data_IF_167570672557
#
_entry.id   IF_167570672557
#
_cell.length_a   1.000
_cell.length_b   1.000
_cell.length_c   1.000
_cell.angle_alpha   90.00
_cell.angle_beta   90.00
_cell.angle_gamma   90.00
#
_symmetry.space_group_name_H-M   'P 1'
#
loop_
_entity.id
_entity.type
_entity.pdbx_description
1 polymer ?
#
# COMPACT_ATOMS: atom_id res chain seq x y z
N UNK A 1 -0.51 -1.03 -67.33
CA UNK A 1 -0.92 -0.27 -65.68
C UNK A 1 -0.77 -1.32 -65.22
N UNK A 2 -1.27 -2.25 -65.40
CA UNK A 2 -1.24 -3.81 -64.45
C UNK A 2 0.14 -3.89 -64.19
N UNK A 3 1.37 -3.93 -65.14
CA UNK A 3 2.71 -4.46 -64.95
C UNK A 3 3.38 -3.62 -63.62
N UNK A 4 2.63 -2.47 -63.34
CA UNK A 4 3.63 -1.28 -62.42
C UNK A 4 2.82 -1.56 -60.90
N UNK A 5 1.66 -2.20 -60.88
CA UNK A 5 0.61 -2.76 -59.95
C UNK A 5 1.35 -4.00 -59.69
N UNK A 6 1.79 -4.70 -60.47
CA UNK A 6 2.43 -6.34 -59.98
C UNK A 6 3.45 -5.40 -59.29
N UNK A 7 4.47 -4.93 -59.92
CA UNK A 7 5.85 -4.68 -59.44
C UNK A 7 5.36 -4.08 -58.02
N UNK A 8 4.59 -3.22 -57.61
CA UNK A 8 4.46 -2.52 -56.59
C UNK A 8 4.07 -3.84 -55.19
N UNK A 9 2.90 -4.52 -55.95
CA UNK A 9 2.05 -5.30 -54.73
C UNK A 9 3.32 -6.15 -54.16
N UNK A 10 4.07 -6.88 -55.21
CA UNK A 10 5.70 -7.36 -54.96
C UNK A 10 6.96 -6.73 -53.81
N UNK A 11 7.24 -5.68 -54.31
CA UNK A 11 7.41 -4.94 -53.52
C UNK A 11 7.00 -4.77 -51.85
N UNK A 12 5.82 -4.42 -52.04
CA UNK A 12 4.84 -4.08 -50.78
C UNK A 12 4.57 -5.96 -49.65
N UNK A 13 4.39 -6.62 -50.39
CA UNK A 13 4.41 -7.72 -50.01
C UNK A 13 5.80 -8.37 -49.18
N UNK A 14 6.94 -8.04 -50.23
CA UNK A 14 8.55 -8.11 -49.47
C UNK A 14 8.76 -7.70 -48.87
N UNK A 15 8.81 -6.20 -48.72
CA UNK A 15 8.06 -5.08 -47.28
C UNK A 15 7.68 -5.64 -46.02
N UNK A 16 6.63 -6.10 -46.43
CA UNK A 16 5.93 -6.89 -45.40
C UNK A 16 6.37 -8.04 -44.72
N UNK A 17 6.92 -9.05 -45.59
CA UNK A 17 7.57 -10.36 -45.01
C UNK A 17 8.66 -9.92 -43.93
N UNK A 18 9.54 -8.50 -44.55
CA UNK A 18 10.73 -8.25 -43.72
C UNK A 18 10.51 -7.69 -42.82
N UNK A 19 9.21 -6.67 -43.17
CA UNK A 19 8.88 -6.14 -41.10
C UNK A 19 8.58 -7.26 -40.40
N UNK A 20 8.00 -8.33 -40.39
CA UNK A 20 7.82 -9.64 -39.77
C UNK A 20 8.56 -10.22 -39.44
N UNK A 21 9.78 -10.57 -39.84
CA UNK A 21 10.92 -11.31 -39.52
C UNK A 21 11.55 -10.18 -38.44
N UNK A 22 11.85 -8.94 -38.53
CA UNK A 22 12.08 -8.05 -38.01
C UNK A 22 11.57 -7.94 -36.87
N UNK A 23 10.57 -7.55 -36.63
CA UNK A 23 9.32 -7.81 -35.55
C UNK A 23 9.93 -9.47 -34.78
N UNK A 24 9.40 -10.19 -34.96
CA UNK A 24 10.10 -11.40 -34.74
C UNK A 24 11.05 -11.75 -33.60
N UNK A 25 12.41 -11.14 -34.21
CA UNK A 25 13.57 -10.82 -33.44
C UNK A 25 13.34 -10.17 -32.65
N UNK A 26 12.84 -8.89 -32.64
CA UNK A 26 13.13 -7.99 -31.60
C UNK A 26 12.26 -8.61 -30.33
N UNK A 27 10.92 -9.68 -30.49
CA UNK A 27 10.03 -9.89 -29.71
C UNK A 27 10.83 -11.21 -28.98
N UNK A 28 11.76 -11.73 -29.71
CA UNK A 28 12.56 -12.66 -29.36
C UNK A 28 13.75 -12.47 -28.29
N UNK A 29 14.44 -11.19 -28.78
CA UNK A 29 15.28 -10.34 -27.59
C UNK A 29 14.40 -10.60 -26.73
N UNK A 30 13.52 -9.23 -26.71
CA UNK A 30 13.13 -8.59 -25.32
C UNK A 30 12.79 -10.11 -24.47
N UNK A 31 11.68 -10.95 -24.71
CA UNK A 31 11.69 -12.01 -24.24
C UNK A 31 12.60 -12.95 -23.43
N UNK A 32 13.77 -12.68 -24.53
CA UNK A 32 15.28 -13.07 -23.19
C UNK A 32 16.00 -12.77 -22.27
N UNK A 33 15.95 -10.77 -22.61
CA UNK A 33 16.28 -9.97 -21.69
C UNK A 33 15.23 -10.44 -20.02
N UNK A 34 13.54 -10.62 -20.86
CA UNK A 34 12.81 -10.61 -19.38
C UNK A 34 13.34 -12.05 -18.75
N UNK A 35 13.70 -13.24 -19.47
CA UNK A 35 13.76 -14.39 -18.82
C UNK A 35 14.80 -14.48 -17.78
N UNK A 36 16.07 -13.58 -18.45
CA UNK A 36 17.22 -13.26 -17.74
C UNK A 36 17.46 -12.38 -16.34
N UNK A 37 16.45 -11.43 -16.77
CA UNK A 37 15.98 -10.84 -15.07
C UNK A 37 14.94 -11.42 -14.32
N UNK A 38 14.32 -12.30 -14.60
CA UNK A 38 13.53 -12.96 -13.54
C UNK A 38 14.39 -14.26 -12.96
N UNK A 39 15.41 -14.98 -13.85
CA UNK A 39 16.30 -15.46 -13.24
C UNK A 39 16.74 -15.12 -12.09
N UNK A 40 17.38 -14.08 -12.47
CA UNK A 40 18.33 -13.16 -11.82
C UNK A 40 17.54 -12.30 -10.36
N UNK A 41 16.35 -12.19 -10.43
CA UNK A 41 15.03 -11.99 -9.60
C UNK A 41 15.14 -13.31 -8.46
N UNK A 42 14.98 -14.29 -9.02
CA UNK A 42 14.71 -15.74 -8.42
C UNK A 42 15.69 -15.59 -7.59
N UNK A 43 17.06 -15.57 -8.12
CA UNK A 43 18.69 -16.05 -7.51
C UNK A 43 18.51 -14.89 -5.83
N UNK A 44 17.83 -13.89 -6.04
CA UNK A 44 17.92 -12.73 -5.37
C UNK A 44 17.64 -13.11 -4.06
N UNK A 45 15.72 -13.35 -4.35
CA UNK A 45 14.90 -13.85 -3.58
C UNK A 45 14.99 -15.15 -2.79
N UNK A 46 16.09 -15.81 -3.21
CA UNK A 46 16.15 -17.57 -2.27
C UNK A 46 17.65 -16.53 -1.68
N UNK A 47 18.95 -15.46 -1.96
CA UNK A 47 19.82 -15.33 -0.88
C UNK A 47 18.64 -14.11 0.47
N UNK A 48 17.48 -13.51 -0.29
CA UNK A 48 16.87 -12.51 0.69
C UNK A 48 16.02 -13.51 1.96
N UNK A 49 15.54 -14.63 1.14
CA UNK A 49 14.96 -15.96 1.89
C UNK A 49 15.73 -16.40 3.06
N UNK A 50 17.15 -16.72 2.77
CA UNK A 50 18.58 -17.28 3.79
C UNK A 50 18.18 -15.95 4.90
N UNK A 51 18.81 -14.28 4.08
CA UNK A 51 18.92 -14.02 4.96
C UNK A 51 17.85 -13.62 6.23
N UNK A 52 16.12 -13.53 5.62
CA UNK A 52 15.04 -13.50 6.75
C UNK A 52 15.23 -14.81 7.45
N UNK A 53 15.67 -16.28 7.40
CA UNK A 53 15.62 -16.88 8.29
C UNK A 53 17.23 -16.09 9.46
N UNK A 54 18.11 -15.97 8.69
CA UNK A 54 18.76 -15.43 10.14
C UNK A 54 18.50 -14.70 10.56
N UNK A 55 17.89 -13.80 10.28
CA UNK A 55 17.07 -12.54 10.93
C UNK A 55 15.95 -12.89 11.92
N UNK A 56 15.40 -14.06 11.34
CA UNK A 56 14.13 -14.48 12.49
C UNK A 56 14.86 -15.65 13.43
N UNK A 57 16.08 -15.75 13.51
CA UNK A 57 16.72 -16.31 14.51
C UNK A 57 17.39 -15.36 15.28
N UNK A 58 17.58 -14.25 14.78
CA UNK A 58 18.57 -13.30 16.00
C UNK A 58 17.76 -12.52 16.51
N UNK A 59 16.32 -12.49 16.38
CA UNK A 59 15.31 -11.98 16.89
C UNK A 59 14.45 -12.90 17.52
N UNK A 60 14.58 -13.92 17.52
CA UNK A 60 13.53 -14.83 18.65
C UNK A 60 13.99 -14.31 19.50
N UNK A 61 13.01 -14.13 20.69
CA UNK A 61 12.82 -13.68 22.26
C UNK A 61 14.16 -13.99 23.11
N UNK A 62 14.27 -15.57 23.09
CA UNK A 62 15.23 -16.07 23.48
C UNK A 62 16.50 -15.64 23.24
N UNK A 63 17.32 -14.83 22.47
CA UNK A 63 18.44 -14.27 21.76
C UNK A 63 18.74 -13.13 22.11
N UNK A 64 16.98 -11.96 22.18
CA UNK A 64 17.02 -10.57 22.62
C UNK A 64 16.91 -10.68 23.87
N UNK A 65 16.19 -11.15 24.49
CA UNK A 65 15.66 -11.12 26.43
C UNK A 65 17.55 -11.28 27.68
N UNK A 66 17.82 -12.05 27.52
CA UNK A 66 19.63 -11.99 27.97
C UNK A 66 20.40 -10.76 26.91
N UNK A 67 20.06 -10.30 26.02
CA UNK A 67 21.13 -8.93 25.96
C UNK A 67 20.71 -7.54 26.27
N UNK A 68 19.31 -7.46 26.51
CA UNK A 68 18.13 -6.83 26.76
C UNK A 68 18.72 -6.73 28.71
N UNK A 69 19.11 -8.05 29.11
CA UNK A 69 19.01 -8.30 30.37
C UNK A 69 20.37 -7.45 30.65
N UNK A 70 21.60 -8.00 30.32
CA UNK A 70 22.72 -7.30 29.90
C UNK A 70 23.04 -6.12 29.70
N UNK A 71 22.52 -5.45 29.06
CA UNK A 71 22.40 -3.83 28.92
C UNK A 71 20.78 -3.26 29.40
N UNK A 72 20.43 -3.82 30.73
CA UNK A 72 19.50 -2.88 31.33
C UNK A 72 19.63 -1.60 31.86
N UNK A 73 21.04 -1.44 32.16
CA UNK A 73 21.45 0.02 32.61
C UNK A 73 21.30 0.98 31.58
N UNK A 74 21.81 0.67 30.62
CA UNK A 74 21.56 1.26 29.47
C UNK A 74 20.25 1.43 28.61
N UNK A 75 19.44 0.65 28.87
CA UNK A 75 18.13 0.58 27.95
C UNK A 75 17.15 0.93 28.69
N UNK A 76 16.92 0.80 29.90
CA UNK A 76 16.37 1.12 30.79
C UNK A 76 14.80 1.37 30.36
N UNK A 77 14.43 -0.17 30.10
CA UNK A 77 13.75 -1.26 29.14
C UNK A 77 12.90 -1.79 30.51
N UNK A 78 11.65 -1.21 30.82
CA UNK A 78 10.84 -1.82 31.96
C UNK A 78 10.16 -3.08 31.07
N UNK A 79 9.50 -4.17 31.26
CA UNK A 79 8.34 -5.22 31.21
C UNK A 79 7.03 -4.74 31.34
N UNK A 80 6.37 -4.96 30.03
CA UNK A 80 4.70 -3.91 30.16
C UNK A 80 4.33 -4.55 31.10
N UNK A 81 3.61 -4.16 32.11
CA UNK A 81 2.73 -4.70 32.95
C UNK A 81 1.37 -5.22 32.35
N UNK A 82 0.53 -6.77 32.91
CA UNK A 82 -0.57 -6.78 32.37
C UNK A 82 -1.84 -5.67 32.56
N UNK A 83 -1.70 -4.43 33.68
CA UNK A 83 -2.92 -3.40 33.66
C UNK A 83 -2.34 -2.34 33.18
N UNK A 84 -0.99 -1.96 32.12
CA UNK A 84 -0.90 -1.21 31.04
C UNK A 84 -1.87 -2.05 29.93
N UNK A 85 -2.38 -2.79 29.61
CA UNK A 85 -3.18 -2.99 28.85
C UNK A 85 -4.50 -3.09 29.02
N UNK A 86 -5.19 -1.65 28.44
CA UNK A 86 -6.80 -1.80 28.89
C UNK A 86 -7.57 -2.80 28.83
N UNK A 87 -8.88 -2.79 29.56
CA UNK A 87 -9.59 -4.66 29.71
C UNK A 87 -10.82 -3.75 29.14
N UNK A 88 -11.87 -4.54 28.31
CA UNK A 88 -12.82 -4.08 27.79
C UNK A 88 -13.20 -3.20 28.54
N UNK A 89 -13.79 -3.50 30.01
CA UNK A 89 -14.34 -2.77 30.98
C UNK A 89 -14.25 -1.50 31.18
N UNK A 90 -12.77 -0.98 30.59
CA UNK A 90 -12.34 0.28 30.80
C UNK A 90 -12.20 1.24 29.72
N UNK A 91 -13.40 0.42 28.60
CA UNK A 91 -13.57 1.47 27.60
C UNK A 91 -15.42 1.99 27.67
N UNK A 92 -15.12 3.35 27.73
CA UNK A 92 -16.08 3.95 28.08
C UNK A 92 -17.39 4.05 27.38
N UNK A 93 -18.52 3.59 27.35
CA UNK A 93 -19.49 3.75 26.80
C UNK A 93 -20.24 4.58 25.67
N UNK A 94 -20.41 4.14 24.71
CA UNK A 94 -20.40 4.78 23.50
C UNK A 94 -21.84 6.32 23.73
N UNK A 95 -20.62 7.08 23.26
CA UNK A 95 -21.77 8.38 23.31
C UNK A 95 -22.94 8.42 22.89
N UNK A 96 -24.00 9.07 23.56
CA UNK A 96 -25.57 8.84 22.92
C UNK A 96 -25.12 9.62 21.52
N UNK A 97 -25.95 8.83 20.36
CA UNK A 97 -25.82 9.04 19.00
C UNK A 97 -26.31 10.88 19.06
N UNK A 98 -26.10 11.30 18.39
CA UNK A 98 -26.08 12.76 17.98
C UNK A 98 -27.56 13.19 17.85
N UNK A 99 -27.88 13.61 18.21
CA UNK A 99 -29.48 14.57 17.78
C UNK A 99 -29.53 14.56 15.90
N UNK A 100 -30.11 13.80 15.10
CA UNK A 100 -30.04 13.78 14.18
C UNK A 100 -31.23 15.34 13.92
N UNK A 101 -32.16 15.17 14.75
CA UNK A 101 -33.38 16.11 14.39
C UNK A 101 -32.51 17.94 14.65
N UNK A 102 -32.09 17.87 15.96
CA UNK A 102 -31.26 18.86 16.57
C UNK A 102 -30.53 19.56 15.05
N UNK A 103 -29.31 18.69 14.92
CA UNK A 103 -28.61 18.69 13.75
C UNK A 103 -29.47 19.34 12.23
N UNK A 104 -30.48 18.91 11.99
CA UNK A 104 -31.00 18.96 10.48
C UNK A 104 -31.65 20.57 11.01
N UNK A 105 -32.23 20.95 12.41
CA UNK A 105 -32.83 22.34 12.64
C UNK A 105 -32.04 23.07 12.43
N UNK A 106 -30.54 22.78 13.16
CA UNK A 106 -29.11 23.25 13.24
C UNK A 106 -28.80 23.75 11.70
N UNK A 107 -29.09 23.20 10.80
CA UNK A 107 -28.53 23.12 9.17
C UNK A 107 -29.50 24.51 8.65
N UNK A 108 -31.06 24.03 9.01
CA UNK A 108 -32.56 25.00 8.07
C UNK A 108 -32.03 25.96 8.63
N UNK A 109 -31.54 26.41 10.04
CA UNK A 109 -31.16 27.73 10.78
C UNK A 109 -30.13 28.58 9.90
N UNK A 110 -29.29 27.95 9.68
CA UNK A 110 -27.94 28.28 9.28
C UNK A 110 -28.69 28.41 7.84
N UNK A 111 -28.86 27.85 6.77
CA UNK A 111 -29.35 27.89 5.38
C UNK A 111 -30.76 29.32 5.50
N UNK A 112 -31.15 29.29 6.48
CA UNK A 112 -32.33 30.49 6.70
C UNK A 112 -31.50 31.94 7.13
N UNK A 113 -29.94 31.98 6.98
CA UNK A 113 -29.04 33.05 7.48
C UNK A 113 -29.72 32.90 9.10
N UNK A 114 -30.01 32.91 9.70
CA UNK A 114 -30.34 33.04 11.11
C UNK A 114 -29.47 32.44 11.75
N UNK A 115 -28.87 33.30 13.02
CA UNK A 115 -27.63 32.81 13.45
C UNK A 115 -27.41 32.01 15.24
N UNK A 116 -27.62 30.61 14.88
CA UNK A 116 -28.68 29.28 15.48
C UNK A 116 -27.92 29.67 17.19
N UNK A 117 -26.47 30.80 17.47
CA UNK A 117 -26.01 30.87 18.50
C UNK A 117 -26.70 31.93 19.44
N UNK A 118 -27.29 32.97 18.61
CA UNK A 118 -27.91 33.90 19.46
C UNK A 118 -28.63 33.69 20.02
N UNK A 119 -29.85 32.58 19.36
CA UNK A 119 -31.19 32.12 20.21
C UNK A 119 -30.78 31.46 21.34
N UNK A 120 -29.47 30.43 21.31
CA UNK A 120 -29.23 30.10 22.53
C UNK A 120 -28.80 30.92 24.00
N UNK A 121 -28.31 32.01 23.37
CA UNK A 121 -28.02 32.85 24.75
C UNK A 121 -28.94 34.01 24.56
N UNK A 122 -30.19 33.73 24.34
CA UNK A 122 -31.21 34.88 24.87
C UNK A 122 -31.59 33.75 25.83
N UNK A 123 -31.93 32.73 25.85
CA UNK A 123 -32.74 31.93 26.41
C UNK A 123 -31.92 31.10 27.67
N UNK A 124 -30.84 31.90 28.04
CA UNK A 124 -29.74 31.02 29.22
C UNK A 124 -29.74 32.81 30.42
N UNK A 125 -30.92 33.53 29.68
CA UNK A 125 -31.31 34.86 30.63
C UNK A 125 -32.09 34.89 31.53
#
# INVERSE_FOLDING_TARGET
MIQKFNIFLLIAATVALASVYILKFSIEHTAGEKRALEAHIGEQEAELSLLKADWAVLNQPGHIAPIVIRHQDALQLAQVSPRQFGAFTDLPMRPAQPDAGAMNDLFEMLEAGVDPIGAILEEIQ
#
